data_IF_669162533513
#
_entry.id   IF_669162533513
#
_cell.length_a   1.000
_cell.length_b   1.000
_cell.length_c   1.000
_cell.angle_alpha   90.00
_cell.angle_beta   90.00
_cell.angle_gamma   90.00
#
_symmetry.space_group_name_H-M   'P 1'
#
loop_
_entity.id
_entity.type
_entity.pdbx_description
1 polymer ?
#
# COMPACT_ATOMS: atom_id res chain seq x y z
N UNK A 1 8.48 0.56 -28.10
CA UNK A 1 8.99 0.47 -26.58
C UNK A 1 9.00 -1.33 -26.41
N UNK A 2 9.90 -2.27 -26.17
CA UNK A 2 10.17 -3.71 -25.93
C UNK A 2 9.85 -3.72 -24.35
N UNK A 3 8.68 -4.61 -23.95
CA UNK A 3 8.59 -4.74 -22.43
C UNK A 3 8.11 -6.46 -22.31
N UNK A 4 8.84 -7.10 -21.41
CA UNK A 4 8.69 -8.39 -21.54
C UNK A 4 7.53 -8.80 -20.47
N UNK A 5 6.77 -9.89 -20.82
CA UNK A 5 5.58 -10.12 -19.32
C UNK A 5 5.77 -11.65 -19.65
N UNK A 6 5.60 -11.81 -18.40
CA UNK A 6 5.89 -13.57 -18.07
C UNK A 6 4.28 -13.97 -16.91
N UNK A 7 4.35 -14.95 -16.57
CA UNK A 7 2.85 -15.17 -16.10
C UNK A 7 3.33 -16.36 -15.56
N UNK A 8 3.27 -16.46 -13.76
CA UNK A 8 3.70 -17.92 -12.70
C UNK A 8 2.48 -18.82 -12.75
N UNK A 9 2.65 -19.83 -12.78
CA UNK A 9 1.99 -20.75 -12.33
C UNK A 9 0.36 -20.83 -11.82
N UNK A 10 0.73 -19.68 -10.22
CA UNK A 10 -0.53 -19.48 -9.63
C UNK A 10 -0.94 -18.16 -9.99
N UNK A 11 -0.67 -17.56 -11.31
CA UNK A 11 -1.77 -16.49 -12.34
C UNK A 11 -1.28 -15.46 -12.42
N UNK A 12 -0.09 -15.13 -11.11
CA UNK A 12 0.70 -13.80 -10.68
C UNK A 12 1.17 -13.19 -12.18
N UNK A 13 1.12 -12.04 -12.61
CA UNK A 13 1.93 -11.43 -13.89
C UNK A 13 3.17 -10.17 -13.57
N UNK A 14 4.27 -10.77 -14.45
CA UNK A 14 5.22 -10.12 -14.46
C UNK A 14 5.56 -9.39 -15.17
N UNK A 15 5.59 -7.95 -15.51
CA UNK A 15 6.26 -7.03 -16.54
C UNK A 15 7.20 -6.49 -16.21
N UNK A 16 8.22 -6.61 -16.84
CA UNK A 16 9.51 -6.12 -16.85
C UNK A 16 9.74 -5.56 -18.11
N UNK A 17 10.41 -4.17 -17.50
CA UNK A 17 10.89 -2.92 -18.57
C UNK A 17 12.24 -3.14 -18.89
N UNK A 18 13.38 -3.34 -19.27
CA UNK A 18 14.68 -3.22 -19.35
C UNK A 18 15.14 -1.82 -19.04
N UNK A 19 15.95 -1.33 -18.68
CA UNK A 19 16.52 -0.12 -18.15
C UNK A 19 18.11 -0.05 -18.47
N UNK A 20 18.93 0.81 -18.87
CA UNK A 20 20.08 0.73 -18.69
C UNK A 20 20.29 2.18 -17.52
N UNK A 21 19.92 1.31 -16.41
CA UNK A 21 20.26 1.96 -15.30
C UNK A 21 21.03 1.50 -13.98
N UNK A 22 21.62 2.35 -13.12
CA UNK A 22 21.93 1.47 -12.05
C UNK A 22 20.67 1.49 -10.67
N UNK A 23 20.18 2.09 -11.27
CA UNK A 23 18.68 1.89 -10.18
C UNK A 23 17.62 1.36 -11.07
N UNK A 24 17.23 0.06 -10.25
CA UNK A 24 15.75 -0.50 -10.35
C UNK A 24 14.62 -0.36 -9.64
N UNK A 25 13.40 -0.09 -10.02
CA UNK A 25 12.10 0.03 -9.55
C UNK A 25 10.92 -1.09 -9.54
N UNK A 26 10.64 -1.92 -8.11
CA UNK A 26 9.70 -2.48 -8.50
C UNK A 26 8.38 -2.44 -8.19
N UNK A 27 7.22 -2.93 -8.38
CA UNK A 27 5.92 -2.76 -8.03
C UNK A 27 5.48 -4.05 -7.91
N UNK A 28 5.04 -4.20 -6.23
CA UNK A 28 3.73 -5.19 -6.36
C UNK A 28 2.21 -4.67 -6.18
N UNK A 29 1.63 -4.89 -7.13
CA UNK A 29 -0.13 -4.31 -7.49
C UNK A 29 -0.99 -5.13 -7.25
N UNK A 30 -2.03 -4.97 -6.16
CA UNK A 30 -3.15 -5.89 -5.91
C UNK A 30 -4.13 -4.83 -6.51
N UNK A 31 -5.01 -5.50 -7.68
CA UNK A 31 -5.90 -4.91 -8.14
C UNK A 31 -7.52 -5.19 -7.02
N UNK A 32 -7.29 -4.23 -6.37
CA UNK A 32 -8.15 -4.23 -5.09
C UNK A 32 -7.79 -2.93 -4.62
N UNK A 33 -8.67 -1.98 -4.24
CA UNK A 33 -8.85 -0.74 -3.17
C UNK A 33 -9.87 -0.57 -2.80
N UNK A 34 -10.03 0.88 -2.60
CA UNK A 34 -11.14 1.33 -1.61
C UNK A 34 -12.65 0.74 -2.24
N UNK A 35 -12.74 0.93 -3.37
CA UNK A 35 -13.93 0.46 -4.47
C UNK A 35 -14.45 -0.67 -4.16
N UNK A 36 -13.38 -1.73 -3.39
CA UNK A 36 -13.45 -3.58 -3.60
C UNK A 36 -14.07 -3.97 -2.07
N UNK A 37 -14.20 -2.83 -0.98
CA UNK A 37 -14.35 -3.05 0.26
C UNK A 37 -15.84 -3.09 0.83
N UNK A 38 -15.87 -4.00 1.18
CA UNK A 38 -17.38 -4.23 1.65
C UNK A 38 -18.50 -3.34 2.39
N UNK A 39 -19.44 -3.04 2.92
CA UNK A 39 -20.08 -2.34 3.25
C UNK A 39 -19.90 -2.39 5.32
N UNK A 40 -19.58 -1.11 5.29
CA UNK A 40 -19.09 -1.35 6.77
C UNK A 40 -18.26 -1.57 7.06
N UNK A 41 -17.02 -1.80 6.23
CA UNK A 41 -15.43 -2.21 6.18
C UNK A 41 -14.71 -0.93 5.33
N UNK A 42 -15.50 0.17 5.24
CA UNK A 42 -14.67 1.43 4.65
C UNK A 42 -13.16 2.10 5.41
N UNK A 43 -12.04 1.92 4.67
CA UNK A 43 -11.02 1.97 4.78
C UNK A 43 -9.89 0.83 5.17
N UNK A 44 -9.99 -0.04 4.54
CA UNK A 44 -10.12 -0.95 5.51
C UNK A 44 -8.54 -1.48 4.15
N UNK A 45 -9.04 -1.37 3.00
CA UNK A 45 -7.45 -1.45 2.04
C UNK A 45 -6.45 -0.21 2.16
N UNK A 46 -6.62 0.72 3.05
CA UNK A 46 -5.81 1.87 3.51
C UNK A 46 -5.50 1.18 4.67
N UNK A 47 -5.97 0.85 5.39
CA UNK A 47 -5.60 0.10 6.99
C UNK A 47 -4.34 -0.75 6.78
N UNK A 48 -4.91 -1.82 6.20
CA UNK A 48 -3.94 -3.01 5.55
C UNK A 48 -3.00 -2.37 5.38
N UNK A 49 -2.68 -1.18 4.72
CA UNK A 49 -1.49 -0.46 3.83
C UNK A 49 -0.46 -0.07 5.45
N UNK A 50 -0.88 0.11 6.49
CA UNK A 50 -0.57 1.19 7.45
C UNK A 50 -0.09 -0.22 7.94
N UNK A 51 -0.93 -1.49 8.11
CA UNK A 51 -0.17 -2.71 8.97
C UNK A 51 1.00 -3.31 8.01
N UNK A 52 0.92 -3.27 7.18
CA UNK A 52 2.09 -4.22 6.42
C UNK A 52 3.11 -3.91 6.77
N UNK A 53 3.70 -2.99 6.97
CA UNK A 53 5.03 -2.45 7.55
C UNK A 53 5.65 -2.57 8.94
N UNK A 54 4.37 -3.48 9.90
CA UNK A 54 4.41 -3.43 11.27
C UNK A 54 5.17 -4.94 11.61
N UNK A 55 4.76 -5.83 10.83
CA UNK A 55 5.64 -7.04 11.51
C UNK A 55 5.00 -8.00 10.44
N UNK A 56 6.12 -8.76 10.26
CA UNK A 56 6.07 -10.47 9.19
C UNK A 56 6.36 -11.71 10.19
N UNK A 57 5.87 -12.90 9.85
CA UNK A 57 6.33 -13.90 10.50
C UNK A 57 7.68 -14.10 10.58
N UNK A 58 9.27 -13.30 9.88
CA UNK A 58 10.30 -13.78 9.72
C UNK A 58 10.79 -12.07 10.08
N UNK A 59 10.17 -10.79 10.35
CA UNK A 59 10.74 -9.57 10.93
C UNK A 59 9.90 -9.29 11.53
N UNK A 60 10.63 -8.47 12.11
CA UNK A 60 9.76 -7.28 13.19
C UNK A 60 9.81 -5.78 12.39
N UNK A 61 8.79 -4.70 13.13
CA UNK A 61 9.03 -3.20 12.02
C UNK A 61 10.67 -2.81 12.32
N UNK A 62 11.26 -2.69 12.94
CA UNK A 62 12.45 -2.38 12.60
C UNK A 62 13.93 -3.08 11.81
N UNK A 63 13.31 -4.29 11.91
CA UNK A 63 13.63 -5.20 10.72
C UNK A 63 13.25 -4.93 9.18
N UNK A 64 11.91 -4.66 9.15
CA UNK A 64 11.11 -4.03 7.75
C UNK A 64 11.61 -3.00 7.39
N UNK A 65 12.04 -1.91 8.18
CA UNK A 65 12.24 -0.02 7.75
C UNK A 65 13.86 -0.41 7.53
N UNK A 66 14.57 -0.85 8.67
CA UNK A 66 15.82 -0.67 8.13
C UNK A 66 16.70 -1.66 7.22
N UNK A 67 16.02 -2.95 6.71
CA UNK A 67 16.04 -3.63 5.61
C UNK A 67 16.69 -3.36 4.28
N UNK A 68 15.87 -1.96 4.44
CA UNK A 68 16.07 -1.20 2.96
C UNK A 68 17.03 0.27 2.93
N UNK A 69 16.39 0.84 3.95
CA UNK A 69 17.61 1.86 4.48
C UNK A 69 18.76 1.83 4.56
N UNK A 70 19.48 0.95 5.19
CA UNK A 70 20.91 0.89 5.30
C UNK A 70 21.63 0.64 3.55
N UNK A 71 20.70 0.86 2.95
CA UNK A 71 21.30 0.17 1.70
C UNK A 71 21.07 1.00 0.81
N UNK A 72 20.26 2.12 1.31
CA UNK A 72 19.58 3.28 0.60
C UNK A 72 18.63 3.34 -0.46
N UNK A 73 17.90 2.60 0.21
CA UNK A 73 16.65 1.83 -1.01
C UNK A 73 15.71 2.61 -0.16
N UNK A 74 14.49 2.81 -1.35
CA UNK A 74 13.10 3.55 -0.72
C UNK A 74 12.19 2.13 -0.81
N UNK A 75 11.35 1.95 -0.01
CA UNK A 75 10.03 1.51 -0.17
C UNK A 75 8.63 1.80 0.56
N UNK A 76 8.13 1.90 0.07
CA UNK A 76 6.63 2.77 0.47
C UNK A 76 5.65 1.95 -0.22
N UNK A 77 3.81 2.20 0.10
CA UNK A 77 2.96 1.84 -0.66
C UNK A 77 1.67 2.87 -0.63
N UNK A 78 1.08 2.77 -1.41
CA UNK A 78 -0.29 3.27 -1.63
C UNK A 78 -1.43 2.70 -2.19
N UNK A 79 -2.51 3.19 -1.40
CA UNK A 79 -3.92 2.59 -1.93
C UNK A 79 -4.56 3.73 -2.55
N UNK A 80 -5.22 3.16 -3.95
CA UNK A 80 -6.39 4.13 -4.50
C UNK A 80 -7.57 3.97 -4.42
N UNK A 81 -8.48 3.88 -4.65
CA UNK A 81 -10.03 3.42 -5.44
C UNK A 81 -10.24 2.27 -5.78
N UNK A 82 -9.24 1.68 -6.44
CA UNK A 82 -8.76 0.27 -7.46
C UNK A 82 -7.90 -0.59 -7.18
N UNK A 83 -6.55 0.08 -6.69
CA UNK A 83 -5.51 -0.98 -6.13
C UNK A 83 -5.21 -0.50 -5.33
N UNK A 84 -4.24 -1.23 -4.52
CA UNK A 84 -3.20 -0.83 -3.75
C UNK A 84 -1.68 -1.49 -4.11
N UNK A 85 -1.04 -0.42 -3.88
CA UNK A 85 0.43 -0.77 -4.72
C UNK A 85 1.80 -0.77 -3.26
N UNK A 86 2.56 -1.81 -3.40
CA UNK A 86 3.61 -1.70 -2.57
C UNK A 86 4.90 -1.25 -3.84
N UNK A 87 5.53 -1.03 -3.55
CA UNK A 87 6.76 -0.36 -4.34
C UNK A 87 8.20 -0.09 -3.39
N UNK A 88 9.57 -0.39 -3.96
CA UNK A 88 10.53 0.22 -3.81
C UNK A 88 11.86 0.43 -5.01
N UNK A 89 12.59 1.31 -4.68
CA UNK A 89 13.38 2.01 -5.58
C UNK A 89 14.90 1.93 -4.54
N UNK A 90 16.06 0.64 -5.73
CA UNK A 90 17.09 0.37 -5.03
C UNK A 90 17.93 0.35 -6.14
N UNK A 91 19.49 0.10 -5.61
CA UNK A 91 20.34 -0.39 -6.83
C UNK A 91 20.10 -1.45 -7.05
N UNK A 92 20.25 -2.04 -8.49
CA UNK A 92 20.18 -3.44 -9.19
C UNK A 92 20.56 -4.29 -8.42
N UNK A 93 21.90 -4.10 -7.80
CA UNK A 93 22.54 -5.10 -7.11
C UNK A 93 22.11 -5.74 -5.71
N UNK A 94 20.80 -5.03 -5.17
CA UNK A 94 20.12 -5.28 -4.41
C UNK A 94 18.81 -6.03 -4.58
N UNK A 95 19.03 -6.44 -5.93
CA UNK A 95 16.92 -6.89 -6.32
C UNK A 95 16.54 -8.20 -5.59
N UNK A 96 17.56 -9.09 -5.04
CA UNK A 96 17.51 -10.25 -4.33
C UNK A 96 16.83 -9.82 -3.19
N UNK A 97 17.70 -8.68 -2.51
CA UNK A 97 17.47 -8.33 -0.88
C UNK A 97 15.93 -7.75 -0.62
N UNK A 98 15.48 -6.91 -1.87
CA UNK A 98 14.36 -6.03 -2.00
C UNK A 98 13.46 -6.79 -2.41
N UNK A 99 13.45 -7.67 -3.20
CA UNK A 99 12.19 -8.73 -3.18
C UNK A 99 12.00 -9.56 -2.64
N UNK A 100 13.13 -10.48 -1.45
CA UNK A 100 13.06 -10.89 -0.11
C UNK A 100 12.16 -10.19 0.86
N UNK A 101 12.08 -8.95 0.99
CA UNK A 101 11.41 -7.79 1.84
C UNK A 101 10.11 -7.84 1.33
N UNK A 102 9.50 -7.25 0.19
CA UNK A 102 8.62 -7.22 -0.54
C UNK A 102 7.63 -8.53 -0.70
N UNK A 103 8.17 -9.08 -0.81
CA UNK A 103 7.25 -10.76 -0.84
C UNK A 103 7.30 -11.19 0.96
N UNK A 104 8.04 -10.97 1.83
CA UNK A 104 7.87 -11.51 2.85
C UNK A 104 6.64 -10.17 3.67
N UNK A 105 7.17 -8.82 3.43
CA UNK A 105 5.29 -7.95 3.79
C UNK A 105 4.24 -8.26 3.27
N UNK A 106 4.42 -8.78 2.01
CA UNK A 106 3.43 -9.40 1.00
C UNK A 106 2.32 -10.39 1.48
N UNK A 107 3.13 -11.34 1.66
CA UNK A 107 2.33 -12.64 1.95
C UNK A 107 2.76 -13.34 3.53
N UNK A 108 3.55 -12.60 4.41
CA UNK A 108 3.61 -13.18 5.41
C UNK A 108 3.49 -12.23 6.37
N UNK A 109 2.84 -10.88 6.43
CA UNK A 109 2.05 -10.07 7.09
C UNK A 109 1.39 -10.97 8.39
N UNK A 110 1.51 -10.32 10.17
CA UNK A 110 1.28 -10.56 10.78
C UNK A 110 0.29 -10.23 11.60
N UNK A 111 -0.38 -8.71 11.09
CA UNK A 111 -0.95 -7.74 11.95
C UNK A 111 -1.35 -7.98 13.34
N UNK A 112 -0.04 -7.87 14.08
CA UNK A 112 0.00 -7.68 15.61
C UNK A 112 -1.16 -6.77 16.27
N UNK A 113 -2.06 -7.57 17.46
CA UNK A 113 -3.32 -6.33 18.04
C UNK A 113 -2.92 -5.56 18.56
N UNK A 114 -1.81 -5.02 19.24
CA UNK A 114 -1.07 -3.94 20.01
C UNK A 114 -0.78 -2.98 18.40
N UNK A 115 -0.40 -3.05 17.75
CA UNK A 115 0.37 -2.25 16.37
C UNK A 115 -1.20 -1.66 15.61
N UNK A 116 -2.01 -2.72 15.27
CA UNK A 116 -3.46 -2.60 14.90
C UNK A 116 -4.41 -1.44 16.16
N UNK A 117 -4.16 -1.26 17.13
CA UNK A 117 -4.50 -0.53 17.89
C UNK A 117 -4.19 1.25 17.95
N UNK A 118 -2.36 0.83 17.83
CA UNK A 118 -2.15 2.35 17.05
C UNK A 118 -2.01 2.89 15.98
N UNK A 119 -2.38 1.89 15.24
CA UNK A 119 -2.43 2.57 13.77
C UNK A 119 -3.61 3.09 13.57
N UNK A 120 -4.77 2.65 14.27
CA UNK A 120 -5.88 3.19 14.39
C UNK A 120 -6.20 4.71 14.83
N UNK A 121 -5.18 5.00 15.76
CA UNK A 121 -4.88 6.56 16.55
C UNK A 121 -4.12 7.48 15.08
N UNK A 122 -3.16 6.52 14.63
CA UNK A 122 -2.49 7.36 14.04
C UNK A 122 -3.68 7.55 12.25
N UNK A 123 -4.61 6.94 11.77
CA UNK A 123 -5.36 7.04 10.76
C UNK A 123 -6.00 8.24 11.37
N UNK A 124 -6.75 7.84 12.25
CA UNK A 124 -7.29 9.09 12.73
C UNK A 124 -6.84 10.94 12.90
N UNK A 125 -5.92 10.60 13.71
CA UNK A 125 -5.08 12.04 13.38
C UNK A 125 -4.80 12.64 11.70
N UNK A 126 -4.75 11.24 11.27
CA UNK A 126 -4.48 11.55 9.14
C UNK A 126 -5.82 11.93 8.60
N UNK A 127 -6.76 11.48 8.92
CA UNK A 127 -8.85 11.39 8.41
C UNK A 127 -8.47 13.05 9.32
N UNK A 128 -8.15 13.94 10.41
CA UNK A 128 -8.35 15.20 10.91
C UNK A 128 -7.68 15.90 10.36
N UNK A 129 -6.42 15.84 9.94
CA UNK A 129 -5.36 16.41 9.27
C UNK A 129 -5.82 16.72 7.26
N UNK A 130 -6.42 15.73 6.72
CA UNK A 130 -6.96 15.82 5.57
C UNK A 130 -8.44 16.80 5.92
N UNK A 131 -9.14 16.76 7.07
CA UNK A 131 -10.29 17.64 6.90
C UNK A 131 -10.00 18.94 7.51
N UNK A 132 -8.95 19.52 7.55
CA UNK A 132 -8.18 20.42 8.35
C UNK A 132 -7.46 20.92 6.90
N UNK A 133 -7.52 20.70 5.79
CA UNK A 133 -6.95 21.00 4.14
C UNK A 133 -8.29 21.09 3.34
N UNK A 134 -9.20 22.03 3.42
CA UNK A 134 -9.98 22.26 2.54
C UNK A 134 -10.00 21.84 0.75
N UNK A 135 -9.19 22.05 0.21
CA UNK A 135 -8.66 21.88 -1.03
C UNK A 135 -8.74 20.45 -1.62
N UNK A 136 -7.96 19.70 -0.34
CA UNK A 136 -8.61 18.26 -0.28
C UNK A 136 -9.99 17.58 0.11
N UNK A 137 -10.00 18.26 1.08
CA UNK A 137 -11.69 17.79 1.43
C UNK A 137 -12.45 17.84 0.24
N UNK A 138 -12.56 18.78 -0.26
CA UNK A 138 -13.70 19.51 -1.29
C UNK A 138 -14.04 18.35 -2.20
N UNK A 139 -12.41 17.79 -2.51
CA UNK A 139 -12.27 16.84 -3.56
C UNK A 139 -13.31 14.98 -3.50
N UNK A 140 -12.99 15.02 -2.22
CA UNK A 140 -13.84 13.84 -1.62
C UNK A 140 -14.99 14.06 -1.51
N UNK A 141 -15.56 15.18 -1.25
CA UNK A 141 -16.66 15.79 -1.17
C UNK A 141 -17.72 15.81 -2.46
N UNK A 142 -16.86 16.37 -3.22
CA UNK A 142 -17.21 16.12 -4.68
C UNK A 142 -17.62 14.85 -5.53
N UNK A 143 -16.65 13.89 -5.33
CA UNK A 143 -16.50 12.50 -5.64
C UNK A 143 -17.61 11.89 -4.61
N UNK A 144 -17.80 12.09 -3.50
CA UNK A 144 -19.35 11.16 -3.10
C UNK A 144 -20.89 11.59 -3.46
N UNK A 145 -20.61 13.31 -3.58
CA UNK A 145 -21.87 13.74 -4.36
C UNK A 145 -22.06 12.83 -6.07
N UNK A 146 -20.65 13.04 -6.81
CA UNK A 146 -20.47 12.41 -8.34
C UNK A 146 -21.03 10.53 -8.50
N UNK A 147 -20.32 10.36 -7.07
CA UNK A 147 -20.89 8.72 -7.06
C UNK A 147 -21.21 8.30 -6.00
N UNK A 148 -22.91 9.15 -5.94
CA UNK A 148 -23.71 8.79 -4.70
C UNK A 148 -24.14 7.17 -4.49
N UNK A 149 -24.16 6.71 -3.18
CA UNK A 149 -24.62 5.02 -3.84
C UNK A 149 -23.63 3.64 -4.65
N UNK A 150 -22.32 4.48 -4.66
CA UNK A 150 -21.40 3.76 -5.47
C UNK A 150 -20.02 3.68 -4.47
N UNK A 151 -19.31 2.56 -4.59
CA UNK A 151 -18.14 2.16 -3.87
C UNK A 151 -17.35 3.12 -4.49
N UNK A 152 -17.12 3.69 -5.48
CA UNK A 152 -16.24 4.66 -5.72
C UNK A 152 -16.68 6.00 -5.20
N UNK A 153 -17.75 6.42 -4.85
CA UNK A 153 -17.53 7.93 -3.82
C UNK A 153 -16.88 7.52 -2.23
N UNK A 154 -16.92 6.57 -1.81
CA UNK A 154 -16.23 5.77 -0.74
C UNK A 154 -14.79 6.66 -0.52
N UNK A 155 -14.29 7.27 0.55
CA UNK A 155 -13.24 7.82 0.77
C UNK A 155 -12.34 6.42 0.82
N UNK A 156 -10.93 6.53 0.52
CA UNK A 156 -10.14 5.67 0.78
C UNK A 156 -9.88 5.38 2.31
N UNK A 157 -9.57 6.74 3.04
CA UNK A 157 -9.34 6.23 4.67
C UNK A 157 -10.46 6.09 5.25
N UNK A 158 -11.20 5.72 4.78
CA UNK A 158 -12.37 5.73 5.40
C UNK A 158 -13.42 6.71 6.63
N UNK A 159 -14.08 6.29 7.59
CA UNK A 159 -14.78 7.49 7.99
C UNK A 159 -14.26 6.65 9.72
N UNK A 160 -14.28 8.26 10.88
CA UNK A 160 -13.87 7.74 12.12
C UNK A 160 -14.70 6.78 13.20
N UNK A 161 -15.76 6.03 12.15
CA UNK A 161 -16.41 5.07 12.69
C UNK A 161 -16.37 3.51 12.46
N UNK A 162 -15.58 3.61 11.13
CA UNK A 162 -14.83 2.13 10.32
C UNK A 162 -13.41 2.22 10.42
N UNK A 163 -12.79 2.90 11.45
CA UNK A 163 -11.23 2.59 11.32
C UNK A 163 -11.19 2.39 12.87
#
# INVERSE_FOLDING_TARGET
MIYQTHQLPNGIRILFYPADSTIAHCCLMINAGSRDEAEGKDGLAHFIEHLLFKATERRNTNQILNRLEVVGADLNAYTTKEYTCIHASFLKEYLERSMDLMEDIFFHSTFPQEDMVKEKGVILDEIASYQDQPEEAIQDDFEDLLFKNHALGRNILGTPASV
#
